data_IF_309399456403
#
_entry.id   IF_309399456403
#
_cell.length_a   1.000
_cell.length_b   1.000
_cell.length_c   1.000
_cell.angle_alpha   90.00
_cell.angle_beta   90.00
_cell.angle_gamma   90.00
#
_symmetry.space_group_name_H-M   'P 1'
#
loop_
_entity.id
_entity.type
_entity.pdbx_description
1 polymer ?
#
# COMPACT_ATOMS: atom_id res chain seq x y z
N UNK A 1 -3.91 -11.97 -10.94
CA UNK A 1 -4.52 -11.75 -10.26
C UNK A 1 -5.25 -10.38 -8.91
N UNK A 2 -4.14 -10.24 -9.09
CA UNK A 2 -3.58 -9.14 -7.63
C UNK A 2 -3.54 -7.72 -8.41
N UNK A 3 -3.09 -7.67 -9.43
CA UNK A 3 -2.53 -6.71 -10.19
C UNK A 3 -3.39 -6.36 -11.75
N UNK A 4 -3.47 -7.68 -12.66
CA UNK A 4 -3.86 -8.10 -13.77
C UNK A 4 -5.25 -7.63 -14.02
N UNK A 5 -6.25 -7.45 -13.27
CA UNK A 5 -7.70 -7.19 -13.51
C UNK A 5 -7.90 -5.16 -13.35
N UNK A 6 -9.13 -4.95 -14.52
CA UNK A 6 -8.75 -3.09 -14.01
C UNK A 6 -9.12 -2.70 -13.03
N UNK A 7 -10.07 -3.35 -12.07
CA UNK A 7 -10.32 -3.25 -10.57
C UNK A 7 -8.92 -3.41 -9.66
N UNK A 8 -8.15 -4.28 -9.70
CA UNK A 8 -6.99 -4.70 -8.76
C UNK A 8 -6.20 -2.94 -9.54
N UNK A 9 -5.76 -2.81 -10.87
CA UNK A 9 -5.37 -1.37 -11.39
C UNK A 9 -5.60 -0.09 -10.68
N UNK A 10 -7.26 -0.18 -10.45
CA UNK A 10 -7.45 0.97 -9.77
C UNK A 10 -7.15 1.07 -8.59
N UNK A 11 -6.94 0.11 -7.59
CA UNK A 11 -6.51 0.17 -6.20
C UNK A 11 -4.74 0.17 -5.91
N UNK A 12 -4.22 0.10 -7.05
CA UNK A 12 -2.67 0.35 -7.28
C UNK A 12 -2.54 2.12 -7.68
N UNK A 13 -3.43 2.51 -8.74
CA UNK A 13 -3.55 3.68 -8.69
C UNK A 13 -3.91 4.53 -7.78
N UNK A 14 -4.86 4.25 -7.04
CA UNK A 14 -5.35 5.11 -5.92
C UNK A 14 -4.28 4.91 -4.67
N UNK A 15 -3.69 3.95 -4.51
CA UNK A 15 -2.12 3.92 -3.51
C UNK A 15 -1.59 4.90 -3.92
N UNK A 16 -1.00 4.95 -5.03
CA UNK A 16 -0.01 5.72 -5.50
C UNK A 16 -0.01 7.24 -5.51
N UNK A 17 -1.58 7.55 -5.81
CA UNK A 17 -2.16 9.04 -5.79
C UNK A 17 -2.01 9.46 -4.35
N UNK A 18 -2.32 8.37 -3.33
CA UNK A 18 -2.21 8.91 -2.25
C UNK A 18 -1.00 8.76 -1.67
N UNK A 19 0.01 8.26 -1.93
CA UNK A 19 1.42 8.36 -1.74
C UNK A 19 1.87 9.97 -2.75
N UNK A 20 0.98 10.26 -3.49
CA UNK A 20 1.88 11.40 -4.49
C UNK A 20 3.17 10.83 -5.31
N UNK A 21 3.03 9.71 -5.84
CA UNK A 21 4.06 9.31 -6.46
C UNK A 21 3.46 9.25 -8.10
N UNK A 22 3.75 10.15 -8.79
CA UNK A 22 3.72 10.27 -9.95
C UNK A 22 4.56 9.16 -11.10
N UNK A 23 4.10 7.90 -11.43
CA UNK A 23 4.61 7.14 -11.93
C UNK A 23 3.92 6.17 -12.99
N UNK A 24 4.19 6.02 -14.34
CA UNK A 24 3.14 5.41 -15.11
C UNK A 24 3.48 3.67 -14.66
N UNK A 25 2.45 3.29 -14.30
CA UNK A 25 2.16 1.49 -13.69
C UNK A 25 2.73 1.02 -14.38
N UNK A 26 3.68 -0.22 -14.49
CA UNK A 26 3.96 -0.89 -15.50
C UNK A 26 2.85 -2.31 -15.43
N UNK A 27 2.38 -2.64 -16.90
CA UNK A 27 1.64 -3.35 -17.13
C UNK A 27 1.75 -5.13 -16.27
N UNK A 28 3.03 -5.36 -16.02
CA UNK A 28 3.66 -6.26 -15.49
C UNK A 28 4.09 -6.67 -14.30
N UNK A 29 3.74 -7.28 -13.76
CA UNK A 29 4.34 -8.17 -12.00
C UNK A 29 5.67 -7.41 -11.71
N UNK A 30 6.62 -8.12 -12.57
CA UNK A 30 8.06 -8.25 -12.36
C UNK A 30 8.67 -6.29 -12.56
N UNK A 31 8.01 -5.86 -13.68
CA UNK A 31 8.52 -4.68 -13.46
C UNK A 31 7.77 -3.59 -12.75
N UNK A 32 6.28 -4.02 -11.94
CA UNK A 32 5.63 -3.67 -11.31
C UNK A 32 6.62 -3.76 -9.50
N UNK A 33 7.16 -4.96 -9.61
CA UNK A 33 8.16 -5.37 -8.61
C UNK A 33 9.72 -4.42 -8.60
N UNK A 34 9.88 -4.77 -9.28
CA UNK A 34 11.37 -3.94 -9.78
C UNK A 34 11.24 -2.40 -9.74
N UNK A 35 10.33 -1.76 -10.36
CA UNK A 35 10.20 -0.33 -10.16
C UNK A 35 10.16 0.29 -9.27
N UNK A 36 9.15 -0.86 -8.57
CA UNK A 36 8.73 -0.40 -6.99
C UNK A 36 9.70 -0.67 -5.55
N UNK A 37 10.79 -1.73 -5.60
CA UNK A 37 11.97 -1.77 -4.83
C UNK A 37 13.49 -1.45 -5.46
N UNK A 38 13.50 -0.73 -6.78
CA UNK A 38 14.43 -0.26 -7.39
C UNK A 38 14.41 0.82 -7.23
N UNK A 39 13.51 1.86 -7.10
CA UNK A 39 13.54 3.18 -6.96
C UNK A 39 14.45 3.37 -5.82
N UNK A 40 15.95 4.33 -6.10
CA UNK A 40 17.04 4.59 -5.54
C UNK A 40 16.50 5.29 -4.07
N UNK A 41 16.08 6.19 -3.98
CA UNK A 41 15.29 6.87 -2.58
C UNK A 41 14.34 5.82 -1.62
N UNK A 42 13.82 4.02 -1.96
CA UNK A 42 13.36 3.56 -1.18
C UNK A 42 14.37 2.40 -0.62
N UNK A 43 15.88 2.15 -1.57
CA UNK A 43 16.33 1.39 -0.87
C UNK A 43 17.30 1.17 0.72
N UNK A 44 17.14 2.49 1.46
CA UNK A 44 17.14 2.81 3.09
C UNK A 44 15.59 2.27 3.82
N UNK A 45 15.00 2.72 2.70
CA UNK A 45 13.10 3.30 3.24
C UNK A 45 12.58 1.90 3.39
N UNK A 46 13.11 0.48 2.71
CA UNK A 46 12.50 -0.75 2.27
C UNK A 46 11.72 -1.67 2.93
N UNK A 47 11.66 -1.73 4.02
CA UNK A 47 10.96 -2.35 5.12
C UNK A 47 9.30 -1.95 4.88
N UNK A 48 9.57 -0.52 5.68
CA UNK A 48 7.74 0.19 5.76
C UNK A 48 7.62 -0.05 4.68
N UNK A 49 8.13 0.50 3.25
CA UNK A 49 7.75 0.21 2.31
C UNK A 49 7.01 -0.92 1.60
N UNK A 50 7.91 -2.21 2.06
CA UNK A 50 7.63 -3.61 1.79
C UNK A 50 6.03 -3.93 2.79
N UNK A 51 5.95 -3.23 4.01
CA UNK A 51 4.83 -3.05 4.89
C UNK A 51 3.64 -2.78 3.55
N UNK A 52 3.66 -1.22 3.21
CA UNK A 52 2.65 -1.05 2.62
C UNK A 52 2.15 -1.77 1.48
N UNK A 53 3.37 -2.13 0.69
CA UNK A 53 2.60 -3.25 -0.52
C UNK A 53 2.51 -4.46 -0.33
N UNK A 54 2.93 -5.27 1.08
CA UNK A 54 1.94 -6.69 1.22
C UNK A 54 0.79 -6.25 2.02
N UNK A 55 0.21 -4.75 2.86
CA UNK A 55 -0.65 -4.78 3.14
C UNK A 55 -1.77 -4.41 2.34
N UNK A 56 -1.16 -3.79 1.24
CA UNK A 56 -2.31 -3.49 -0.29
C UNK A 56 -2.58 -5.02 -0.78
N UNK A 57 -1.65 -5.84 -1.03
CA UNK A 57 -2.45 -7.25 -1.54
C UNK A 57 -2.95 -7.83 -0.42
N UNK A 58 -2.68 -8.00 0.60
CA UNK A 58 -3.86 -8.45 1.51
C UNK A 58 -4.73 -8.20 1.58
N UNK A 59 -5.01 -6.82 1.32
CA UNK A 59 -6.44 -6.18 1.34
C UNK A 59 -7.06 -5.87 0.01
N UNK A 60 -6.65 -6.59 -1.22
CA UNK A 60 -7.07 -6.90 -2.38
C UNK A 60 -7.78 -8.45 -2.05
N UNK A 61 -7.14 -9.27 -1.90
CA UNK A 61 -6.91 -10.67 -1.40
C UNK A 61 -8.31 -10.92 -0.61
N UNK A 62 -8.74 -9.99 0.53
CA UNK A 62 -9.93 -9.75 1.49
C UNK A 62 -10.69 -9.26 0.71
N UNK A 63 -10.75 -8.83 -0.21
CA UNK A 63 -11.51 -7.74 -0.23
C UNK A 63 -12.08 -8.94 -1.54
N UNK A 64 -11.60 -9.72 -2.46
CA UNK A 64 -11.76 -10.86 -2.62
C UNK A 64 -12.84 -11.95 -2.67
N UNK A 65 -12.32 -12.49 -1.30
CA UNK A 65 -12.86 -13.48 -0.59
C UNK A 65 -14.35 -12.97 -0.17
N UNK A 66 -14.08 -11.83 0.74
CA UNK A 66 -15.39 -10.99 0.89
C UNK A 66 -16.48 -11.26 -0.26
N UNK A 67 -16.56 -11.05 -2.06
CA UNK A 67 -17.09 -11.28 -3.04
C UNK A 67 -17.33 -12.50 -2.99
N UNK A 68 -16.38 -13.39 -3.04
CA UNK A 68 -17.06 -15.14 -2.94
C UNK A 68 -17.80 -15.85 -1.68
N UNK A 69 -17.41 -15.25 -0.38
CA UNK A 69 -17.87 -16.11 0.79
C UNK A 69 -19.29 -15.35 1.10
N UNK A 70 -18.76 -13.81 0.68
CA UNK A 70 -20.49 -13.10 1.69
C UNK A 70 -20.83 -12.26 0.41
N UNK A 71 -20.34 -12.65 -0.79
CA UNK A 71 -21.57 -11.79 -2.03
C UNK A 71 -21.71 -10.21 -2.01
N UNK A 72 -20.11 -9.70 -0.81
CA UNK A 72 -19.97 -8.45 -1.13
C UNK A 72 -19.56 -7.82 -2.55
N UNK A 73 -20.29 -6.59 -2.56
CA UNK A 73 -19.45 -5.31 -3.61
C UNK A 73 -18.46 -4.73 -3.19
N UNK A 74 -17.25 -4.90 -4.24
CA UNK A 74 -15.74 -4.52 -3.75
C UNK A 74 -15.88 -2.57 -3.80
N UNK A 75 -15.33 -2.60 -3.18
CA UNK A 75 -14.83 -0.77 -3.16
C UNK A 75 -13.46 -0.33 -3.03
N UNK A 76 -13.26 0.43 -3.69
CA UNK A 76 -11.72 0.73 -4.04
C UNK A 76 -11.09 1.43 -2.79
N UNK A 77 -11.84 2.39 -2.60
CA UNK A 77 -11.80 3.29 -0.95
C UNK A 77 -11.82 2.27 0.02
N UNK A 78 -12.45 1.12 0.36
CA UNK A 78 -12.19 0.21 1.47
C UNK A 78 -11.27 -0.41 1.51
N UNK A 79 -10.84 -0.73 0.56
CA UNK A 79 -9.49 -1.63 -0.26
C UNK A 79 -8.28 -0.65 0.30
N UNK A 80 -8.55 0.34 -0.01
CA UNK A 80 -6.84 1.20 0.39
C UNK A 80 -7.17 1.94 2.01
N UNK A 81 -8.43 2.30 2.58
CA UNK A 81 -8.79 2.41 3.83
C UNK A 81 -8.34 1.32 5.07
N UNK A 82 -8.09 -0.01 4.18
CA UNK A 82 -8.08 -1.20 4.58
C UNK A 82 -6.34 -1.54 4.79
N UNK A 83 -5.99 -1.30 3.75
CA UNK A 83 -4.43 -1.24 3.18
C UNK A 83 -3.51 0.02 4.19
N UNK A 84 -4.09 1.03 4.29
CA UNK A 84 -3.91 1.90 5.65
C UNK A 84 -3.41 2.09 6.46
N UNK A 85 -5.09 1.43 7.34
CA UNK A 85 -4.61 1.07 8.27
C UNK A 85 -3.97 0.05 9.17
N UNK A 86 -4.03 -0.99 8.18
CA UNK A 86 -2.90 -2.17 8.17
C UNK A 86 -1.58 -1.91 8.44
N UNK A 87 -1.09 -0.97 7.23
CA UNK A 87 0.10 -0.61 7.02
C UNK A 87 0.66 0.32 8.32
N UNK A 88 -0.24 1.15 8.73
CA UNK A 88 0.20 2.03 9.78
C UNK A 88 0.47 0.87 10.65
N UNK A 89 -0.38 0.09 11.45
CA UNK A 89 -0.39 -0.86 12.55
C UNK A 89 1.13 -1.05 12.51
N UNK A 90 1.18 -2.46 11.49
CA UNK A 90 2.45 -2.85 11.53
C UNK A 90 3.86 -1.66 11.66
N UNK A 91 3.59 -1.28 11.30
CA UNK A 91 4.77 0.34 11.25
C UNK A 91 4.96 0.65 12.71
N UNK A 92 4.08 0.86 12.78
CA UNK A 92 3.69 1.68 14.42
C UNK A 92 4.17 0.69 15.67
N UNK A 93 3.78 -0.34 15.53
CA UNK A 93 3.97 -2.06 16.30
C UNK A 93 5.34 -2.61 16.55
N UNK A 94 6.06 -1.93 15.35
CA UNK A 94 7.87 -2.52 15.80
C UNK A 94 8.34 -1.28 15.82
N UNK A 95 8.37 0.01 15.86
CA UNK A 95 9.27 0.83 16.38
C UNK A 95 8.38 1.50 17.53
N UNK A 96 9.10 1.13 19.03
CA UNK A 96 8.68 1.56 20.47
C UNK A 96 8.94 2.97 20.46
N UNK A 97 9.62 3.86 19.92
CA UNK A 97 10.14 4.73 20.47
C UNK A 97 9.96 5.58 19.22
N UNK A 98 9.11 5.73 18.36
CA UNK A 98 8.63 6.60 17.20
C UNK A 98 7.54 6.71 16.73
N UNK A 99 6.42 6.61 16.76
CA UNK A 99 5.00 5.94 16.79
C UNK A 99 4.33 7.59 16.15
N UNK A 100 3.91 7.52 15.14
CA UNK A 100 3.05 8.94 14.31
C UNK A 100 1.81 8.45 14.65
N UNK A 101 0.61 9.17 14.76
CA UNK A 101 -0.71 9.12 14.60
C UNK A 101 -1.24 8.58 13.11
N UNK A 102 -2.50 7.79 13.51
CA UNK A 102 -3.15 8.07 11.86
C UNK A 102 -3.47 8.94 11.30
N UNK A 103 -3.63 10.06 11.38
CA UNK A 103 -3.88 11.02 11.10
C UNK A 103 -2.39 11.91 9.98
N UNK A 104 -1.76 11.54 11.00
CA UNK A 104 -0.57 12.06 10.20
C UNK A 104 -0.15 11.11 8.77
N UNK A 105 -0.33 9.90 9.08
CA UNK A 105 0.44 8.89 8.05
C UNK A 105 -0.55 9.10 6.99
N UNK A 106 -2.01 9.40 7.09
CA UNK A 106 -2.98 9.89 6.01
C UNK A 106 -2.56 10.71 5.40
N UNK A 107 -2.26 12.15 6.07
CA UNK A 107 -1.82 13.54 5.28
C UNK A 107 -0.56 13.73 4.75
N UNK A 108 0.53 12.64 5.15
CA UNK A 108 1.93 13.12 4.98
C UNK A 108 2.90 11.37 4.78
N UNK A 109 2.22 10.32 4.49
CA UNK A 109 2.88 9.05 4.37
C UNK A 109 3.95 9.24 3.61
N UNK A 110 4.56 9.85 2.86
CA UNK A 110 6.01 9.97 2.34
C UNK A 110 6.74 10.57 3.44
N UNK A 111 6.36 11.41 4.42
CA UNK A 111 6.96 12.09 5.92
C UNK A 111 7.37 10.34 6.62
N UNK A 112 6.37 10.20 6.87
CA UNK A 112 6.69 9.08 7.73
C UNK A 112 7.19 7.21 7.27
N UNK A 113 7.31 7.76 5.84
CA UNK A 113 8.07 6.81 5.28
C UNK A 113 9.62 6.88 4.82
N UNK A 114 9.76 8.57 5.08
CA UNK A 114 11.72 9.16 5.30
C UNK A 114 11.87 9.38 6.54
N UNK A 115 11.13 9.23 7.57
CA UNK A 115 12.08 8.85 8.81
C UNK A 115 12.85 7.99 9.33
N UNK A 116 14.25 8.26 8.67
CA UNK A 116 15.75 7.67 9.53
C UNK A 116 15.18 7.79 10.93
N UNK A 117 14.30 7.46 11.85
CA UNK A 117 13.80 7.60 13.17
C UNK A 117 14.87 5.97 13.35
#
# INVERSE_FOLDING_TARGET
>A
MFFSCSFTYSVWQLLYNWLTINTVLPLHLIHHFNNHMGLPSLKNRSKHWSTIWLTTIWSIWLSRNNIIFKNTKPSLQHILDTANVKSWLWINSKDENDTFSYSYWLSLPLVCLNTNL
#
